data_IF_647126212716
#
_entry.id   IF_647126212716
#
_cell.length_a   1.000
_cell.length_b   1.000
_cell.length_c   1.000
_cell.angle_alpha   90.00
_cell.angle_beta   90.00
_cell.angle_gamma   90.00
#
_symmetry.space_group_name_H-M   'P 1'
#
loop_
_entity.id
_entity.type
_entity.pdbx_description
1 polymer ?
#
# COMPACT_ATOMS: atom_id res chain seq x y z
N UNK A 1 16.11 -22.93 11.75
CA UNK A 1 15.91 -22.73 13.04
C UNK A 1 15.10 -22.77 13.59
N UNK A 2 15.46 -22.90 15.17
CA UNK A 2 13.76 -22.98 15.79
C UNK A 2 12.94 -21.92 16.02
N UNK A 3 11.96 -22.15 15.78
CA UNK A 3 10.80 -20.83 15.73
C UNK A 3 10.25 -20.63 17.22
N UNK A 4 10.70 -18.85 16.79
CA UNK A 4 10.55 -18.04 18.23
C UNK A 4 8.96 -17.53 18.40
N UNK A 5 8.48 -17.18 19.60
CA UNK A 5 6.95 -16.60 19.88
C UNK A 5 6.97 -14.46 19.43
N UNK A 6 8.53 -14.12 19.86
CA UNK A 6 8.23 -13.01 19.46
C UNK A 6 9.35 -12.49 18.68
N UNK A 7 9.28 -11.77 18.08
CA UNK A 7 10.04 -10.83 17.11
C UNK A 7 10.08 -9.36 16.73
N UNK A 8 11.26 -8.70 17.40
CA UNK A 8 11.84 -7.64 17.03
C UNK A 8 12.18 -6.89 15.98
N UNK A 9 11.22 -6.58 15.02
CA UNK A 9 11.85 -5.88 13.65
C UNK A 9 11.55 -4.39 13.31
N UNK A 10 12.06 -4.42 12.16
CA UNK A 10 11.97 -2.85 11.48
C UNK A 10 11.12 -3.28 9.82
N UNK A 11 10.24 -3.02 9.84
CA UNK A 11 9.22 -3.20 8.63
C UNK A 11 9.84 -1.48 8.14
N UNK A 12 10.04 -1.90 6.55
CA UNK A 12 10.68 -0.53 5.68
C UNK A 12 9.51 -0.55 4.12
N UNK A 13 9.21 0.64 3.87
CA UNK A 13 8.22 0.61 3.05
C UNK A 13 8.88 1.87 2.48
N UNK A 14 8.64 1.87 0.80
CA UNK A 14 8.87 2.97 0.03
C UNK A 14 7.86 2.66 -0.75
N UNK A 15 6.97 3.69 -1.20
CA UNK A 15 6.01 3.59 -1.99
C UNK A 15 6.01 4.46 -3.29
N UNK A 16 5.15 3.95 -4.33
CA UNK A 16 5.08 4.86 -5.77
C UNK A 16 5.39 6.45 -5.86
N UNK A 17 4.42 6.93 -4.75
CA UNK A 17 4.03 8.55 -3.80
C UNK A 17 5.43 9.22 -4.00
N UNK A 18 6.67 9.20 -3.73
CA UNK A 18 7.88 9.22 -3.49
C UNK A 18 8.00 10.62 -3.04
N UNK A 19 6.65 10.35 -1.07
CA UNK A 19 7.27 11.10 -0.13
C UNK A 19 8.39 10.63 0.82
N UNK A 20 8.38 9.27 0.56
CA UNK A 20 9.09 9.08 1.45
C UNK A 20 9.61 8.11 1.93
N UNK A 21 10.44 7.50 2.73
CA UNK A 21 10.42 5.88 3.12
C UNK A 21 9.85 5.52 4.33
N UNK A 22 8.59 5.07 4.87
CA UNK A 22 7.82 4.34 5.55
C UNK A 22 8.84 3.40 6.59
N UNK A 23 8.87 3.88 8.15
CA UNK A 23 10.17 2.58 8.79
C UNK A 23 8.79 2.73 10.05
N UNK A 24 8.74 0.84 10.07
CA UNK A 24 7.65 0.88 11.82
C UNK A 24 8.48 -0.11 12.42
N UNK A 25 9.39 -0.01 13.27
CA UNK A 25 9.51 -0.69 14.92
C UNK A 25 8.97 -1.10 15.25
N UNK A 26 8.60 -2.82 15.43
CA UNK A 26 7.63 -3.60 15.73
C UNK A 26 7.77 -4.45 16.28
N UNK A 27 7.31 -4.92 17.35
CA UNK A 27 7.34 -6.53 17.99
C UNK A 27 6.37 -7.81 17.77
N UNK A 28 6.44 -8.30 17.21
CA UNK A 28 5.55 -9.20 16.56
C UNK A 28 5.42 -10.53 17.76
N UNK A 29 3.89 -10.92 18.25
CA UNK A 29 4.08 -12.03 19.23
C UNK A 29 3.21 -13.18 18.33
N UNK A 30 3.41 -14.60 18.51
CA UNK A 30 3.21 -15.29 17.73
C UNK A 30 2.31 -16.19 19.15
N UNK A 31 1.09 -16.42 19.72
CA UNK A 31 0.30 -17.21 20.37
C UNK A 31 -0.65 -18.13 19.46
N UNK A 32 -0.81 -19.41 19.55
CA UNK A 32 -1.73 -20.51 19.61
C UNK A 32 -2.18 -20.01 18.33
N UNK A 33 -1.31 -20.20 16.96
CA UNK A 33 -1.58 -20.06 15.49
C UNK A 33 -2.31 -18.64 15.33
N UNK A 34 -2.01 -17.56 16.17
CA UNK A 34 -2.49 -16.20 16.34
C UNK A 34 -1.50 -14.79 16.25
N UNK A 35 -1.45 -14.11 15.30
CA UNK A 35 -0.24 -12.73 15.79
C UNK A 35 -0.92 -11.90 16.01
N UNK A 36 -0.41 -10.88 16.90
CA UNK A 36 -0.80 -9.98 17.72
C UNK A 36 0.99 -8.94 17.40
N UNK A 37 0.64 -7.86 17.33
CA UNK A 37 1.96 -6.66 17.60
C UNK A 37 2.11 -5.87 18.44
N UNK A 38 2.99 -5.06 18.83
CA UNK A 38 3.12 -3.63 19.01
C UNK A 38 3.85 -2.90 18.14
N UNK A 39 3.68 -2.18 17.84
CA UNK A 39 4.41 -0.51 17.63
C UNK A 39 5.11 -0.01 18.62
N UNK A 40 6.32 0.29 18.20
CA UNK A 40 7.29 1.38 19.46
C UNK A 40 7.65 2.16 19.05
N UNK A 41 7.68 2.25 17.43
CA UNK A 41 8.26 3.72 17.13
C UNK A 41 7.60 3.57 15.05
N UNK A 42 7.39 4.65 15.02
CA UNK A 42 6.91 5.45 13.44
C UNK A 42 7.83 6.26 12.72
N UNK A 43 8.40 5.98 11.83
CA UNK A 43 8.49 7.79 11.61
C UNK A 43 8.26 7.54 9.85
N UNK A 44 8.02 8.59 8.89
CA UNK A 44 8.60 8.32 7.52
C UNK A 44 10.02 9.43 7.73
N UNK A 45 10.57 9.12 6.72
CA UNK A 45 11.81 9.83 6.39
C UNK A 45 11.89 10.57 4.94
N UNK A 46 11.31 11.78 4.57
CA UNK A 46 10.81 12.64 3.25
C UNK A 46 12.78 11.74 2.64
N UNK A 47 12.06 11.93 0.98
CA UNK A 47 13.44 12.12 -0.05
C UNK A 47 13.15 13.66 -0.03
N UNK A 48 14.87 13.55 -0.43
CA UNK A 48 15.04 15.11 -0.50
C UNK A 48 14.37 15.25 -2.29
N UNK A 49 14.87 16.45 -2.78
CA UNK A 49 14.05 16.75 -3.98
C UNK A 49 15.25 15.93 -5.31
N UNK A 50 16.44 15.22 -4.91
CA UNK A 50 17.45 15.11 -5.67
C UNK A 50 16.54 13.33 -5.80
N UNK A 51 16.72 12.93 -4.75
CA UNK A 51 16.22 11.57 -5.06
C UNK A 51 14.74 11.49 -5.20
N UNK A 52 13.76 12.25 -4.73
CA UNK A 52 12.58 12.26 -5.90
C UNK A 52 12.48 12.35 -7.50
N UNK A 53 13.98 13.33 -8.03
CA UNK A 53 13.82 13.45 -9.36
C UNK A 53 14.66 12.17 -9.90
N UNK A 54 15.33 11.43 -8.48
CA UNK A 54 16.34 10.17 -9.49
C UNK A 54 15.15 8.82 -9.48
N UNK A 55 14.34 8.87 -8.74
CA UNK A 55 13.54 7.51 -8.36
C UNK A 55 12.64 7.64 -9.54
N UNK A 56 11.73 9.09 -10.12
CA UNK A 56 10.82 9.24 -10.61
C UNK A 56 11.36 8.89 -12.07
N UNK A 57 12.70 9.07 -12.41
CA UNK A 57 13.12 8.87 -13.88
C UNK A 57 14.05 7.34 -13.90
N UNK A 58 14.06 6.59 -12.47
CA UNK A 58 14.58 5.64 -12.62
C UNK A 58 14.40 4.45 -13.55
N UNK A 59 13.08 4.45 -14.02
CA UNK A 59 12.35 3.44 -15.10
C UNK A 59 12.88 3.39 -16.36
N UNK A 60 14.14 4.78 -16.59
CA UNK A 60 14.27 4.79 -17.97
C UNK A 60 15.71 5.03 -17.99
N UNK A 61 16.33 4.77 -16.60
CA UNK A 61 17.64 4.11 -16.95
C UNK A 61 18.20 3.03 -17.46
N UNK A 62 19.44 2.96 -18.27
CA UNK A 62 20.36 1.51 -18.72
C UNK A 62 20.35 0.76 -17.22
N UNK A 63 20.47 -0.89 -17.47
CA UNK A 63 20.65 -1.57 -16.68
C UNK A 63 22.01 -1.36 -16.21
N UNK A 64 23.01 -0.94 -16.61
CA UNK A 64 24.21 -0.22 -16.00
C UNK A 64 24.05 0.79 -14.88
N UNK A 65 23.52 1.61 -15.34
CA UNK A 65 23.36 2.84 -14.52
C UNK A 65 21.59 2.38 -13.07
N UNK A 66 21.23 1.84 -13.62
CA UNK A 66 19.89 0.78 -12.09
C UNK A 66 20.81 0.42 -10.94
N UNK A 67 21.81 -0.59 -11.59
CA UNK A 67 22.79 -1.08 -10.74
C UNK A 67 23.37 0.13 -9.71
N UNK A 68 24.29 0.85 -10.33
CA UNK A 68 24.65 2.14 -9.62
C UNK A 68 23.86 2.81 -8.62
N UNK A 69 22.40 2.89 -9.14
CA UNK A 69 21.43 3.52 -8.63
C UNK A 69 20.65 2.70 -7.20
N UNK A 70 20.64 1.25 -7.40
CA UNK A 70 20.55 0.41 -6.43
C UNK A 70 21.81 0.48 -5.18
N UNK A 71 22.61 0.37 -5.49
CA UNK A 71 23.59 0.56 -4.51
C UNK A 71 23.79 1.49 -3.87
N UNK A 72 23.63 2.84 -4.27
CA UNK A 72 23.40 3.90 -3.78
C UNK A 72 21.79 4.30 -3.21
N UNK A 73 20.92 3.41 -3.17
CA UNK A 73 19.77 3.78 -2.75
C UNK A 73 19.67 2.61 -1.68
N UNK A 74 20.58 1.38 -1.40
CA UNK A 74 20.87 1.04 -0.48
C UNK A 74 21.70 1.26 0.55
N UNK A 75 22.42 2.37 0.26
CA UNK A 75 23.35 3.01 0.87
C UNK A 75 22.24 4.26 1.89
N UNK A 76 21.41 4.95 1.20
CA UNK A 76 20.36 5.51 1.88
C UNK A 76 19.50 4.89 2.39
N UNK A 77 19.06 4.00 2.15
CA UNK A 77 18.10 3.14 3.66
C UNK A 77 18.84 2.61 4.56
N UNK A 78 19.94 2.04 4.71
CA UNK A 78 20.92 1.83 5.45
C UNK A 78 21.34 3.16 6.62
N UNK A 79 21.29 4.53 6.20
CA UNK A 79 21.64 5.54 6.64
C UNK A 79 20.56 5.80 7.36
N UNK A 80 18.95 6.06 6.53
CA UNK A 80 18.01 6.16 7.16
C UNK A 80 17.28 5.00 8.34
N UNK A 81 17.60 3.87 8.13
CA UNK A 81 17.08 2.67 9.36
C UNK A 81 18.13 2.82 10.80
N UNK A 82 19.57 2.97 10.37
CA UNK A 82 20.19 3.45 11.12
C UNK A 82 19.92 4.47 11.97
N UNK A 83 19.86 5.58 11.56
CA UNK A 83 19.76 6.84 12.00
C UNK A 83 17.87 7.02 13.07
N UNK A 84 17.18 5.71 12.25
CA UNK A 84 15.67 5.13 13.01
C UNK A 84 15.95 4.89 14.46
N UNK A 85 16.74 3.52 14.45
CA UNK A 85 17.29 2.35 15.27
C UNK A 85 17.43 3.33 16.78
N UNK A 86 16.79 3.41 17.60
CA UNK A 86 17.41 3.77 19.00
C UNK A 86 17.67 2.85 20.27
N UNK A 87 17.86 1.16 19.71
CA UNK A 87 18.65 0.55 20.19
C UNK A 87 18.17 -0.55 19.57
N UNK A 88 19.83 -0.50 18.64
CA UNK A 88 20.42 -1.53 17.49
C UNK A 88 20.59 -2.88 17.74
N UNK A 89 20.70 -3.03 19.00
CA UNK A 89 20.95 -4.49 19.50
C UNK A 89 19.78 -5.25 20.04
N UNK A 90 18.90 -4.71 20.00
CA UNK A 90 17.40 -5.30 20.31
C UNK A 90 16.14 -5.56 19.03
N UNK A 91 16.58 -5.01 18.12
CA UNK A 91 16.23 -5.29 17.09
C UNK A 91 17.17 -6.95 15.95
N UNK A 92 15.98 -7.45 15.92
CA UNK A 92 16.38 -8.86 15.58
C UNK A 92 16.48 -8.91 13.73
N UNK A 93 15.38 -8.50 13.24
CA UNK A 93 16.05 -8.03 11.48
C UNK A 93 15.37 -6.51 11.09
N UNK A 94 15.79 -6.09 9.82
CA UNK A 94 15.61 -5.79 8.62
C UNK A 94 14.18 -6.08 8.05
N UNK A 95 13.14 -5.35 8.03
CA UNK A 95 11.83 -6.49 6.46
C UNK A 95 11.53 -5.62 5.54
N UNK A 96 12.54 -5.35 4.10
CA UNK A 96 12.77 -4.24 3.02
C UNK A 96 11.68 -4.73 2.46
N UNK A 97 10.63 -3.89 1.95
CA UNK A 97 10.47 -3.81 0.36
C UNK A 97 10.94 -3.20 -0.20
N UNK A 98 12.34 -2.72 -0.69
CA UNK A 98 13.20 -1.95 -1.08
C UNK A 98 12.11 -0.21 -2.08
N UNK A 99 12.47 -0.19 -3.20
CA UNK A 99 11.75 1.09 -3.78
C UNK A 99 11.30 0.30 -5.31
N UNK A 100 10.23 0.13 -6.24
CA UNK A 100 9.76 -0.32 -7.38
C UNK A 100 9.99 -0.08 -8.68
N UNK A 101 10.80 -0.30 -9.11
CA UNK A 101 11.96 1.02 -10.61
C UNK A 101 11.01 -0.15 -11.73
N UNK A 102 10.38 -1.41 -11.95
CA UNK A 102 10.09 -1.77 -12.56
C UNK A 102 9.12 -3.17 -12.42
N UNK A 103 7.31 -2.99 -12.62
CA UNK A 103 6.53 -3.89 -12.47
C UNK A 103 5.86 -4.28 -13.83
N UNK A 104 6.43 -5.85 -13.86
CA UNK A 104 5.92 -6.07 -15.62
C UNK A 104 5.27 -7.63 -15.10
N UNK A 105 4.71 -8.14 -14.35
CA UNK A 105 4.29 -9.97 -13.62
C UNK A 105 4.02 -9.97 -15.30
N UNK A 106 3.11 -9.70 -16.20
CA UNK A 106 3.03 -10.34 -17.40
C UNK A 106 3.74 -10.59 -18.00
N UNK A 107 5.08 -10.10 -18.10
CA UNK A 107 6.61 -10.95 -18.75
C UNK A 107 7.76 -11.07 -17.39
N UNK A 108 7.06 -12.06 -16.58
CA UNK A 108 7.51 -12.25 -15.33
C UNK A 108 8.34 -11.46 -14.87
N UNK A 109 8.62 -9.98 -14.82
CA UNK A 109 9.30 -9.37 -14.46
C UNK A 109 9.37 -8.52 -13.45
N UNK A 110 9.99 -8.00 -12.05
CA UNK A 110 9.82 -7.27 -11.75
C UNK A 110 11.27 -7.06 -10.49
N UNK A 111 11.49 -5.37 -10.58
CA UNK A 111 12.52 -5.24 -9.79
C UNK A 111 12.65 -4.00 -8.51
N UNK A 112 12.81 -4.30 -7.74
CA UNK A 112 13.06 -3.54 -6.64
C UNK A 112 14.29 -2.84 -6.34
N UNK A 113 14.39 -1.78 -6.24
CA UNK A 113 16.07 -1.76 -5.89
C UNK A 113 15.94 -1.13 -4.04
N UNK A 114 17.29 -1.40 -3.29
CA UNK A 114 17.75 -1.29 -2.12
C UNK A 114 17.19 -2.77 -1.33
N UNK A 115 17.16 -3.80 -2.21
CA UNK A 115 17.13 -5.45 -1.81
C UNK A 115 18.27 -6.15 -1.81
N UNK A 116 19.73 -5.29 -1.79
CA UNK A 116 21.02 -5.89 -2.06
C UNK A 116 21.42 -6.51 -1.05
N UNK A 117 22.16 -7.16 -0.71
CA UNK A 117 22.84 -7.69 0.25
C UNK A 117 23.76 -6.48 1.08
N UNK A 118 24.10 -5.86 0.53
CA UNK A 118 25.04 -4.47 1.04
C UNK A 118 24.05 -3.56 2.05
N UNK A 119 22.80 -3.87 2.23
CA UNK A 119 21.68 -3.49 3.48
C UNK A 119 22.04 -4.05 4.90
N UNK A 120 22.15 -5.25 4.54
CA UNK A 120 22.80 -6.39 5.76
C UNK A 120 24.27 -5.82 6.57
N UNK A 121 24.55 -5.68 5.49
CA UNK A 121 26.19 -5.22 5.91
C UNK A 121 26.51 -3.54 6.75
N UNK A 122 25.57 -2.94 6.12
CA UNK A 122 25.47 -1.29 6.49
C UNK A 122 24.92 -1.23 7.93
N UNK A 123 23.80 -1.90 7.72
CA UNK A 123 22.92 -2.09 9.43
C UNK A 123 23.16 -3.01 10.19
N UNK A 124 24.02 -3.87 9.70
CA UNK A 124 24.45 -4.89 10.95
C UNK A 124 23.87 -5.72 11.63
N UNK A 125 22.42 -6.03 10.53
CA UNK A 125 21.45 -6.94 10.53
C UNK A 125 21.26 -7.66 10.13
N UNK A 126 20.59 -8.85 10.24
CA UNK A 126 19.50 -10.09 9.48
C UNK A 126 18.49 -8.96 8.48
N UNK A 127 18.31 -9.12 7.21
CA UNK A 127 17.68 -8.21 6.18
C UNK A 127 16.84 -9.42 5.31
N UNK A 128 15.78 -8.98 5.54
CA UNK A 128 14.71 -9.75 4.35
C UNK A 128 13.80 -9.33 3.82
N UNK A 129 13.79 -9.22 2.10
CA UNK A 129 14.07 -8.48 1.09
C UNK A 129 13.45 -8.91 -0.04
N UNK A 130 13.08 -8.09 -1.45
CA UNK A 130 12.41 -8.71 -2.60
C UNK A 130 11.39 -10.02 -2.45
N UNK A 131 10.01 -9.37 -1.87
CA UNK A 131 9.16 -9.80 -1.32
C UNK A 131 8.36 -10.56 -2.78
N UNK A 132 8.76 -10.07 -4.05
CA UNK A 132 7.80 -9.42 -5.23
C UNK A 132 8.29 -11.07 -6.13
N UNK A 133 9.63 -10.85 -6.48
CA UNK A 133 10.59 -11.62 -7.54
C UNK A 133 10.08 -12.77 -7.49
N UNK A 134 10.09 -14.06 -6.25
CA UNK A 134 9.41 -15.46 -6.58
C UNK A 134 8.10 -15.30 -6.84
N UNK A 135 6.98 -14.56 -6.38
CA UNK A 135 5.73 -14.65 -6.63
C UNK A 135 5.50 -14.49 -8.30
N UNK A 136 6.27 -13.87 -8.75
CA UNK A 136 6.19 -13.39 -10.32
C UNK A 136 6.72 -14.36 -11.05
N UNK A 137 7.82 -15.16 -10.42
CA UNK A 137 8.46 -16.10 -10.93
C UNK A 137 7.57 -17.59 -10.96
N UNK A 138 6.50 -17.63 -9.79
CA UNK A 138 5.73 -18.54 -9.73
C UNK A 138 4.38 -18.47 -10.44
N UNK A 139 4.16 -17.26 -11.32
CA UNK A 139 2.97 -16.83 -12.23
C UNK A 139 2.11 -15.79 -11.44
N UNK A 140 2.25 -15.69 -10.25
CA UNK A 140 1.59 -14.25 -10.00
C UNK A 140 2.19 -12.77 -10.06
N UNK A 141 1.08 -11.83 -9.65
CA UNK A 141 1.52 -10.84 -10.09
C UNK A 141 2.25 -10.06 -9.39
N UNK A 142 3.11 -10.90 -8.28
CA UNK A 142 4.03 -10.10 -7.38
C UNK A 142 3.20 -8.55 -6.59
N UNK A 143 2.12 -8.74 -6.92
CA UNK A 143 1.20 -7.64 -5.80
C UNK A 143 -0.62 -8.12 -5.88
N UNK A 144 -1.25 -7.79 -4.73
CA UNK A 144 -0.75 -6.59 -3.48
C UNK A 144 -0.27 -7.74 -3.11
N UNK A 145 0.69 -7.57 -1.60
CA UNK A 145 1.56 -8.53 -1.00
C UNK A 145 0.71 -8.41 0.28
N UNK A 146 0.36 -7.30 0.88
CA UNK A 146 -0.81 -6.46 2.09
C UNK A 146 -1.50 -7.62 2.32
N UNK A 147 -2.58 -8.41 1.91
CA UNK A 147 -3.71 -8.99 2.09
C UNK A 147 -3.82 -10.26 2.95
N UNK A 148 -2.17 -10.69 3.49
CA UNK A 148 -2.07 -11.86 4.37
C UNK A 148 -1.68 -11.03 5.96
N UNK A 149 -1.11 -9.91 5.49
CA UNK A 149 -1.30 -8.88 7.21
C UNK A 149 -2.11 -8.50 7.22
N UNK A 150 -3.26 -7.96 6.50
CA UNK A 150 -4.87 -7.59 7.01
C UNK A 150 -5.59 -9.32 7.56
N UNK A 151 -5.04 -10.51 6.73
CA UNK A 151 -5.65 -11.52 7.45
C UNK A 151 -5.26 -11.99 8.97
N UNK A 152 -4.07 -11.83 9.16
CA UNK A 152 -2.91 -12.08 10.38
C UNK A 152 -2.98 -11.48 11.42
N UNK A 153 -3.06 -9.46 11.07
CA UNK A 153 -3.23 -8.86 12.04
C UNK A 153 -4.34 -8.02 11.96
N UNK A 154 -5.42 -8.18 11.42
CA UNK A 154 -6.91 -7.16 11.12
C UNK A 154 -7.99 -8.42 11.07
N UNK A 155 -7.73 -9.48 11.35
CA UNK A 155 -9.00 -10.75 11.11
C UNK A 155 -10.37 -10.06 11.93
N UNK A 156 -10.30 -9.20 12.75
CA UNK A 156 -11.31 -8.69 13.38
C UNK A 156 -12.30 -8.33 12.33
N UNK A 157 -11.62 -7.55 11.48
CA UNK A 157 -12.53 -6.76 10.59
C UNK A 157 -12.82 -7.63 9.15
N UNK A 158 -14.12 -7.49 8.78
CA UNK A 158 -14.60 -8.20 7.49
C UNK A 158 -13.78 -7.42 5.96
N UNK A 159 -13.17 -5.82 6.24
CA UNK A 159 -13.34 -5.33 5.31
C UNK A 159 -12.24 -4.46 5.74
N UNK A 160 -10.94 -4.67 4.99
CA UNK A 160 -9.58 -3.66 5.17
C UNK A 160 -9.83 -2.52 3.68
N UNK A 161 -9.64 -1.60 3.85
CA UNK A 161 -9.72 -0.70 2.40
C UNK A 161 -8.33 -0.09 3.07
N UNK A 162 -7.34 0.33 2.08
CA UNK A 162 -6.74 1.23 2.22
C UNK A 162 -7.26 2.47 0.79
N UNK A 163 -7.22 3.68 1.28
CA UNK A 163 -7.80 5.09 0.27
C UNK A 163 -6.71 5.83 -0.33
N UNK A 164 -5.91 4.94 -0.64
CA UNK A 164 -4.69 6.32 -1.39
C UNK A 164 -4.20 6.96 -2.71
N UNK A 165 -3.81 6.86 -3.05
CA UNK A 165 -3.86 7.49 -4.54
C UNK A 165 -5.21 6.57 -5.30
N UNK A 166 -5.21 5.36 -5.76
CA UNK A 166 -6.35 4.36 -5.40
C UNK A 166 -6.96 3.89 -4.05
N UNK A 167 -7.85 3.44 -4.23
CA UNK A 167 -8.48 2.29 -3.05
C UNK A 167 -8.40 1.06 -3.80
N UNK A 168 -8.17 0.42 -2.55
CA UNK A 168 -8.03 -1.14 -2.88
C UNK A 168 -8.51 -2.04 -1.42
N UNK A 169 -9.01 -2.87 -1.79
CA UNK A 169 -10.19 -3.65 -0.50
C UNK A 169 -9.49 -4.86 -0.32
N UNK A 170 -9.45 -5.81 0.69
CA UNK A 170 -8.79 -6.74 1.06
C UNK A 170 -9.96 -7.20 2.44
N UNK A 171 -10.48 -8.47 1.58
CA UNK A 171 -11.36 -9.50 2.25
C UNK A 171 -11.43 -10.71 2.41
N UNK A 172 -11.78 -11.38 3.35
CA UNK A 172 -12.30 -12.80 3.60
C UNK A 172 -13.44 -13.10 2.85
N UNK A 173 -13.55 -13.64 1.51
CA UNK A 173 -14.90 -14.55 0.90
C UNK A 173 -14.77 -15.87 0.54
N UNK A 174 -15.63 -16.36 1.70
CA UNK A 174 -15.42 -18.06 2.40
C UNK A 174 -14.39 -18.51 2.82
N UNK A 175 -13.40 -19.19 2.08
CA UNK A 175 -12.37 -19.85 2.58
C UNK A 175 -10.77 -18.90 1.88
N UNK A 176 -11.14 -17.96 0.88
CA UNK A 176 -10.23 -17.22 0.52
C UNK A 176 -9.95 -15.62 0.74
N UNK A 177 -8.87 -15.12 0.76
CA UNK A 177 -8.68 -13.74 0.95
C UNK A 177 -8.99 -13.37 -0.39
N UNK A 178 -9.31 -12.46 -0.96
CA UNK A 178 -9.67 -11.80 -1.97
C UNK A 178 -8.65 -10.02 -1.69
N UNK A 179 -7.99 -9.47 -2.79
CA UNK A 179 -7.76 -8.03 -3.16
C UNK A 179 -7.79 -7.85 -4.30
N UNK A 180 -8.42 -6.48 -4.32
CA UNK A 180 -8.86 -5.92 -5.58
C UNK A 180 -8.68 -4.11 -5.81
N UNK A 181 -8.02 -3.70 -6.48
CA UNK A 181 -8.66 -1.91 -6.98
C UNK A 181 -9.58 -1.68 -6.84
N UNK A 182 -10.48 -0.57 -5.98
CA UNK A 182 -11.86 -0.28 -6.69
C UNK A 182 -12.01 0.46 -7.19
N UNK A 183 -11.49 1.62 -7.03
CA UNK A 183 -11.35 3.44 -8.15
C UNK A 183 -9.81 4.25 -7.89
N UNK A 184 -9.85 5.01 -8.67
CA UNK A 184 -8.89 5.94 -8.29
C UNK A 184 -9.46 6.54 -7.17
N UNK A 185 -8.79 7.49 -6.47
CA UNK A 185 -9.02 8.16 -5.28
C UNK A 185 -7.86 9.51 -4.93
N UNK A 186 -7.05 9.77 -3.82
CA UNK A 186 -6.21 10.82 -4.00
C UNK A 186 -5.38 11.62 -4.84
N UNK A 187 -5.33 9.74 -5.79
CA UNK A 187 -4.53 10.96 -7.01
C UNK A 187 -5.33 11.41 -8.19
N UNK A 188 -6.74 11.58 -7.89
CA UNK A 188 -7.52 12.31 -9.01
C UNK A 188 -7.82 13.41 -7.96
N UNK A 189 -8.25 13.29 -6.74
CA UNK A 189 -8.51 14.23 -6.42
C UNK A 189 -7.63 15.12 -6.18
N UNK A 190 -6.22 15.39 -5.61
CA UNK A 190 -5.15 16.25 -5.59
C UNK A 190 -5.48 16.65 -6.73
N UNK A 191 -5.02 16.33 -7.96
CA UNK A 191 -5.36 16.91 -9.25
C UNK A 191 -6.22 18.07 -8.90
N UNK A 192 -7.32 17.73 -8.77
CA UNK A 192 -8.45 19.17 -8.65
C UNK A 192 -7.92 20.33 -7.70
N UNK A 193 -7.88 19.94 -5.91
CA UNK A 193 -7.05 20.53 -5.55
C UNK A 193 -5.73 21.32 -5.71
N UNK A 194 -4.74 20.95 -6.61
CA UNK A 194 -4.17 21.67 -7.11
C UNK A 194 -4.26 22.54 -7.83
N UNK A 195 -5.16 22.41 -8.41
CA UNK A 195 -5.96 23.84 -9.63
C UNK A 195 -6.69 24.87 -8.40
N UNK A 196 -6.98 24.13 -6.93
CA UNK A 196 -7.71 25.29 -5.73
C UNK A 196 -6.07 25.55 -5.52
N UNK A 197 -5.01 25.67 -5.26
CA UNK A 197 -3.72 26.06 -5.01
C UNK A 197 -3.40 24.89 -3.86
N UNK A 198 -4.03 24.08 -3.10
CA UNK A 198 -3.37 22.95 -2.36
C UNK A 198 -3.33 21.63 -2.97
N UNK A 199 -1.69 21.31 -2.38
CA UNK A 199 -1.50 19.64 -2.50
C UNK A 199 -2.56 18.53 -2.38
N UNK A 200 -3.31 18.72 -1.87
CA UNK A 200 -4.62 17.98 -1.26
C UNK A 200 -5.83 18.44 -0.84
N UNK A 201 -7.18 18.18 -0.80
CA UNK A 201 -7.99 18.39 0.32
C UNK A 201 -8.19 18.27 1.41
N UNK A 202 -7.33 19.17 2.39
CA UNK A 202 -7.28 18.81 3.63
C UNK A 202 -8.64 18.68 4.73
N UNK A 203 -8.97 16.94 4.49
CA UNK A 203 -10.47 17.05 5.40
C UNK A 203 -11.29 17.00 4.38
N UNK A 204 -11.03 17.19 3.05
CA UNK A 204 -12.18 17.42 2.15
C UNK A 204 -13.28 18.53 2.51
N UNK A 205 -12.91 19.86 2.68
CA UNK A 205 -13.43 20.72 3.00
C UNK A 205 -13.82 21.82 1.43
N UNK A 206 -12.91 21.32 1.09
CA UNK A 206 -13.29 21.94 -0.67
C UNK A 206 -14.31 21.60 -1.38
N UNK A 207 -13.76 19.89 -1.26
CA UNK A 207 -15.02 18.90 -1.83
C UNK A 207 -16.26 19.48 -0.95
N UNK A 208 -16.98 19.60 -0.04
CA UNK A 208 -17.56 19.83 1.18
C UNK A 208 -18.60 21.16 0.48
N UNK A 209 -17.46 22.32 -0.14
CA UNK A 209 -17.96 23.60 -0.61
C UNK A 209 -18.76 23.21 -1.70
N UNK A 210 -18.64 22.20 -2.66
CA UNK A 210 -18.92 21.86 -4.00
C UNK A 210 -20.91 21.67 -3.71
N UNK A 211 -21.26 21.31 -5.23
CA UNK A 211 -22.50 20.72 -5.11
C UNK A 211 -21.61 19.60 -6.34
N UNK A 212 -22.30 18.23 -5.88
CA UNK A 212 -22.55 17.26 -6.59
C UNK A 212 -23.52 17.12 -8.07
N UNK A 213 -22.28 16.81 -8.86
CA UNK A 213 -23.20 17.23 -10.62
C UNK A 213 -23.80 15.69 -10.90
N UNK A 214 -25.14 15.36 -10.61
CA UNK A 214 -25.69 13.91 -11.35
C UNK A 214 -25.12 13.31 -12.46
N UNK A 215 -25.20 14.39 -13.61
CA UNK A 215 -25.01 13.76 -14.78
C UNK A 215 -23.22 13.41 -14.68
N UNK A 216 -22.54 13.83 -14.11
CA UNK A 216 -20.58 13.30 -14.47
C UNK A 216 -21.26 12.42 -13.13
N UNK A 217 -21.90 12.37 -11.93
CA UNK A 217 -21.26 10.82 -11.52
C UNK A 217 -21.87 9.76 -11.80
N UNK A 218 -23.50 9.70 -12.94
CA UNK A 218 -23.61 8.67 -13.37
C UNK A 218 -22.81 8.18 -14.52
N UNK A 219 -22.17 9.27 -15.34
CA UNK A 219 -21.11 9.03 -16.25
C UNK A 219 -19.53 8.45 -15.80
N UNK A 220 -19.01 8.92 -14.68
CA UNK A 220 -18.74 8.34 -13.63
C UNK A 220 -18.92 7.04 -13.40
N UNK A 221 -19.71 6.50 -12.94
CA UNK A 221 -20.44 5.44 -12.30
C UNK A 221 -20.70 4.22 -13.14
N UNK A 222 -20.79 4.83 -14.78
CA UNK A 222 -20.88 3.70 -15.85
C UNK A 222 -19.62 3.62 -16.35
N UNK A 223 -18.79 3.52 -16.06
CA UNK A 223 -17.56 3.16 -16.70
C UNK A 223 -17.17 1.65 -16.39
N UNK A 224 -16.71 1.14 -18.02
CA UNK A 224 -16.82 -0.44 -17.73
C UNK A 224 -16.27 -1.39 -16.64
N UNK A 225 -15.02 -0.58 -16.60
CA UNK A 225 -14.13 -1.16 -15.32
C UNK A 225 -15.00 -1.70 -14.07
N UNK A 226 -16.17 -0.48 -13.63
CA UNK A 226 -16.85 -0.95 -12.28
C UNK A 226 -17.73 -2.21 -12.16
N UNK A 227 -17.72 -3.09 -13.68
CA UNK A 227 -18.60 -4.23 -13.69
C UNK A 227 -18.01 -4.96 -13.95
N UNK A 228 -16.63 -5.27 -14.05
CA UNK A 228 -15.37 -6.28 -14.17
C UNK A 228 -15.17 -7.19 -12.76
N UNK A 229 -15.28 -8.33 -13.08
CA UNK A 229 -15.22 -9.24 -11.75
C UNK A 229 -13.75 -9.23 -11.51
N UNK A 230 -13.26 -9.24 -10.32
CA UNK A 230 -12.21 -9.38 -9.43
C UNK A 230 -11.37 -10.78 -10.47
N UNK A 231 -9.96 -10.90 -10.25
CA UNK A 231 -8.90 -9.80 -9.88
C UNK A 231 -8.73 -8.78 -11.39
N UNK A 232 -8.46 -7.31 -10.46
CA UNK A 232 -8.20 -6.27 -11.43
C UNK A 232 -7.57 -5.24 -10.28
N UNK A 233 -6.56 -4.20 -11.59
CA UNK A 233 -5.77 -3.32 -10.68
C UNK A 233 -5.80 -1.99 -11.81
N UNK A 234 -5.88 -0.88 -11.17
CA UNK A 234 -5.93 0.10 -12.01
C UNK A 234 -4.47 0.86 -11.76
N UNK A 235 -4.24 1.93 -12.55
CA UNK A 235 -2.92 2.41 -12.90
C UNK A 235 -3.20 3.63 -13.15
N UNK A 236 -2.12 4.93 -13.32
CA UNK A 236 -2.35 5.79 -13.39
C UNK A 236 -2.82 6.26 -15.05
N UNK A 237 -2.22 5.58 -15.98
CA UNK A 237 -2.57 5.46 -17.52
C UNK A 237 -4.31 4.94 -17.65
N UNK A 238 -4.41 4.61 -16.54
CA UNK A 238 -5.68 4.23 -16.65
C UNK A 238 -6.61 5.87 -16.04
N UNK A 239 -6.67 5.85 -14.93
CA UNK A 239 -7.26 7.11 -14.87
C UNK A 239 -7.36 8.38 -15.90
N UNK A 240 -5.48 8.22 -16.55
CA UNK A 240 -5.36 9.31 -17.51
C UNK A 240 -6.77 8.92 -18.92
N UNK A 241 -6.38 7.96 -19.20
CA UNK A 241 -7.23 7.40 -20.67
C UNK A 241 -8.88 7.47 -19.92
N UNK A 242 -9.55 6.69 -19.15
CA UNK A 242 -10.79 6.60 -19.22
C UNK A 242 -11.39 7.41 -18.16
N UNK A 243 -10.91 8.12 -17.08
CA UNK A 243 -12.05 9.17 -16.48
C UNK A 243 -11.27 10.48 -16.59
N UNK A 244 -10.11 10.99 -16.35
CA UNK A 244 -9.90 12.30 -17.09
C UNK A 244 -10.64 12.82 -18.26
N UNK A 245 -10.67 12.53 -19.45
CA UNK A 245 -11.75 12.93 -20.43
C UNK A 245 -12.83 13.40 -20.09
N UNK A 246 -13.71 12.11 -19.48
CA UNK A 246 -14.87 12.66 -18.76
C UNK A 246 -15.50 13.69 -18.05
N UNK A 247 -14.42 13.74 -16.94
CA UNK A 247 -14.30 15.15 -16.05
C UNK A 247 -13.74 15.98 -16.91
N UNK A 248 -13.41 16.51 -17.85
CA UNK A 248 -12.90 17.29 -18.47
C UNK A 248 -13.88 17.97 -19.42
N UNK A 249 -14.77 16.58 -20.07
CA UNK A 249 -15.80 17.06 -21.31
C UNK A 249 -16.92 18.16 -20.19
N UNK A 250 -16.99 18.27 -19.12
CA UNK A 250 -17.88 19.07 -17.79
C UNK A 250 -17.14 20.30 -17.65
N UNK A 251 -17.67 21.30 -17.52
CA UNK A 251 -17.39 22.86 -17.79
C UNK A 251 -17.95 22.99 -16.14
N UNK A 252 -17.52 22.92 -15.22
CA UNK A 252 -17.97 22.62 -13.62
C UNK A 252 -16.82 23.54 -12.84
N UNK A 253 -17.08 24.16 -12.04
CA UNK A 253 -16.21 24.37 -10.99
C UNK A 253 -15.14 23.37 -10.01
N UNK A 254 -13.88 23.30 -9.84
CA UNK A 254 -13.02 22.50 -9.51
C UNK A 254 -13.54 21.67 -7.98
N UNK A 255 -14.58 22.70 -6.67
CA UNK A 255 -15.12 22.51 -6.09
C UNK A 255 -16.22 21.43 -6.36
N UNK A 256 -16.99 21.72 -7.24
CA UNK A 256 -18.23 20.57 -7.48
C UNK A 256 -17.75 19.81 -7.83
N UNK A 257 -16.39 19.65 -9.04
CA UNK A 257 -15.77 18.05 -9.19
C UNK A 257 -14.94 17.52 -8.09
N UNK A 258 -14.59 18.40 -7.31
CA UNK A 258 -14.04 17.21 -5.77
C UNK A 258 -15.17 16.80 -5.37
N UNK A 259 -16.35 17.71 -5.35
CA UNK A 259 -17.41 17.19 -4.72
C UNK A 259 -18.13 15.69 -4.98
N UNK A 260 -18.42 15.76 -6.70
CA UNK A 260 -18.98 14.69 -7.23
C UNK A 260 -17.71 13.43 -7.42
N UNK A 261 -16.28 13.40 -7.43
CA UNK A 261 -15.34 13.18 -7.42
C UNK A 261 -15.53 12.14 -5.75
N UNK A 262 -15.46 12.93 -5.06
CA UNK A 262 -15.92 12.19 -3.68
C UNK A 262 -17.16 10.97 -3.62
N UNK A 263 -18.32 11.85 -3.91
CA UNK A 263 -19.46 10.92 -3.81
C UNK A 263 -19.62 9.65 -4.83
N UNK A 264 -18.65 9.82 -5.71
CA UNK A 264 -17.88 8.34 -6.91
C UNK A 264 -17.19 8.02 -6.16
N UNK A 265 -16.07 7.96 -5.56
CA UNK A 265 -15.39 7.06 -4.50
C UNK A 265 -16.07 6.56 -3.63
N UNK A 266 -17.01 7.05 -2.57
CA UNK A 266 -17.81 6.63 -1.65
C UNK A 266 -18.96 5.64 -2.58
N UNK A 267 -19.67 6.00 -3.48
CA UNK A 267 -20.23 4.44 -3.78
C UNK A 267 -19.52 3.58 -4.56
N UNK A 268 -18.47 3.51 -5.44
CA UNK A 268 -17.54 2.37 -5.70
C UNK A 268 -17.32 1.74 -4.19
N UNK A 269 -16.78 1.98 -3.29
CA UNK A 269 -17.02 1.66 -1.78
C UNK A 269 -17.50 0.76 -1.80
N UNK A 270 -19.09 1.62 -1.66
CA UNK A 270 -20.26 0.73 -0.92
C UNK A 270 -20.84 -0.03 -1.81
N UNK A 271 -20.50 -0.63 -3.02
CA UNK A 271 -20.88 -1.28 -4.23
C UNK A 271 -19.62 -2.23 -4.01
N UNK A 272 -18.60 -2.54 -3.30
CA UNK A 272 -18.16 -3.43 -3.01
C UNK A 272 -18.02 -4.08 -1.98
N UNK A 273 -18.54 -3.48 -0.64
CA UNK A 273 -19.35 -4.15 0.05
C UNK A 273 -20.71 -4.86 0.55
N UNK A 274 -20.21 -5.89 0.74
CA UNK A 274 -21.22 -7.14 -0.05
C UNK A 274 -22.26 -7.56 1.18
N UNK A 275 -21.23 -7.44 2.83
CA UNK A 275 -21.87 -8.37 3.88
C UNK A 275 -22.57 -6.99 4.54
N UNK A 276 -23.80 -7.63 5.15
CA UNK A 276 -24.45 -6.62 6.25
C UNK A 276 -23.59 -6.49 7.48
N UNK A 277 -23.38 -5.63 8.14
CA UNK A 277 -23.08 -5.33 9.59
C UNK A 277 -21.90 -5.31 9.72
N UNK A 278 -20.93 -5.72 8.14
CA UNK A 278 -19.64 -5.56 8.30
C UNK A 278 -19.01 -4.09 9.11
N UNK A 279 -17.63 -4.69 9.66
CA UNK A 279 -16.60 -4.00 10.24
C UNK A 279 -15.43 -3.40 9.31
N UNK A 280 -14.98 -2.28 9.17
CA UNK A 280 -14.34 -1.97 8.20
C UNK A 280 -13.33 -1.44 8.62
N UNK A 281 -12.10 -1.80 8.22
CA UNK A 281 -10.80 -0.88 8.88
C UNK A 281 -10.77 0.10 7.38
N UNK A 282 -10.31 1.40 7.95
CA UNK A 282 -10.33 2.40 6.79
C UNK A 282 -8.91 2.68 7.28
N UNK A 283 -7.80 2.81 6.49
CA UNK A 283 -5.97 3.53 6.09
C UNK A 283 -5.95 4.11 5.16
N UNK A 284 -5.01 4.36 5.04
CA UNK A 284 -4.58 5.60 3.88
C UNK A 284 -4.69 6.68 4.04
N UNK A 285 -3.58 7.80 3.22
CA UNK A 285 -4.17 9.13 3.76
C UNK A 285 -5.80 9.68 3.32
N UNK A 286 -6.53 8.94 2.34
CA UNK A 286 -8.01 9.38 2.62
C UNK A 286 -8.68 8.91 3.82
N UNK A 287 -8.15 8.26 4.38
CA UNK A 287 -8.93 8.01 5.86
C UNK A 287 -9.09 9.22 6.85
N UNK A 288 -8.17 10.37 6.26
CA UNK A 288 -8.25 11.52 6.79
C UNK A 288 -9.21 12.51 6.38
N UNK A 289 -9.45 11.88 4.87
CA UNK A 289 -10.73 12.86 4.46
C UNK A 289 -12.25 12.96 5.02
N UNK A 290 -12.32 13.23 6.05
CA UNK A 290 -13.47 12.90 6.93
C UNK A 290 -14.99 13.42 5.71
N UNK A 291 -15.14 14.28 5.09
CA UNK A 291 -15.88 14.63 4.26
C UNK A 291 -16.80 12.89 3.02
N UNK A 292 -15.10 12.43 2.47
CA UNK A 292 -15.10 11.45 2.22
C UNK A 292 -16.02 10.18 2.69
N UNK A 293 -15.64 9.89 4.29
CA UNK A 293 -15.26 9.33 5.15
C UNK A 293 -17.35 9.26 5.15
N UNK A 294 -17.45 10.33 5.73
CA UNK A 294 -19.10 10.70 5.59
C UNK A 294 -19.96 10.10 4.43
N UNK A 295 -19.29 10.42 3.08
CA UNK A 295 -19.95 10.09 2.12
C UNK A 295 -20.39 8.38 1.93
N UNK A 296 -19.32 8.00 2.73
CA UNK A 296 -18.76 6.18 2.40
C UNK A 296 -19.99 5.95 3.48
N UNK A 297 -20.16 6.71 4.41
CA UNK A 297 -21.44 6.49 5.44
C UNK A 297 -22.91 5.82 5.28
N UNK A 298 -22.72 7.43 4.23
CA UNK A 298 -24.60 7.62 3.82
C UNK A 298 -24.52 6.91 2.39
N UNK A 299 -23.61 6.28 1.80
CA UNK A 299 -23.81 5.17 0.97
C UNK A 299 -23.85 3.86 1.19
N UNK A 300 -23.49 3.39 2.31
CA UNK A 300 -23.14 2.07 2.83
C UNK A 300 -23.96 1.34 3.96
N UNK A 301 -25.20 1.18 3.85
CA UNK A 301 -26.77 0.82 4.81
C UNK A 301 -25.77 -0.38 5.63
N UNK A 302 -25.92 0.03 7.28
CA UNK A 302 -25.32 -1.50 8.09
C UNK A 302 -23.94 -1.11 7.88
N UNK A 303 -23.25 -1.22 8.01
CA UNK A 303 -21.68 -1.00 7.92
C UNK A 303 -21.30 -0.17 9.09
N UNK A 304 -20.00 -0.56 9.69
CA UNK A 304 -19.00 -0.10 10.75
C UNK A 304 -17.74 0.54 10.61
N UNK A 305 -17.63 1.36 9.71
CA UNK A 305 -16.19 2.01 9.67
C UNK A 305 -15.37 2.68 11.07
N UNK A 306 -13.95 1.93 10.85
CA UNK A 306 -13.25 1.68 12.00
C UNK A 306 -11.79 2.66 11.33
N UNK A 307 -11.79 3.66 11.93
CA UNK A 307 -10.39 4.47 11.42
C UNK A 307 -9.45 4.13 12.72
N UNK A 308 -8.30 3.39 12.71
CA UNK A 308 -7.11 3.30 13.55
C UNK A 308 -6.64 4.52 14.17
N UNK A 309 -6.18 4.16 14.93
CA UNK A 309 -4.77 5.28 15.51
C UNK A 309 -3.63 5.82 14.16
N UNK A 310 -3.31 6.68 13.77
CA UNK A 310 -2.22 6.99 13.26
C UNK A 310 -1.15 6.63 12.62
N UNK A 311 -0.93 6.07 13.60
CA UNK A 311 0.36 5.03 13.55
C UNK A 311 -0.15 3.74 12.27
N UNK A 312 -1.26 3.47 12.35
CA UNK A 312 -1.89 2.12 11.89
C UNK A 312 -2.61 2.96 10.32
N UNK A 313 -3.11 4.33 10.10
CA UNK A 313 -3.36 4.68 9.12
C UNK A 313 -2.31 5.27 8.20
N UNK A 314 -1.24 5.26 8.42
CA UNK A 314 -0.24 5.77 7.56
C UNK A 314 1.00 4.89 7.45
N UNK A 315 1.48 3.80 8.91
CA UNK A 315 2.29 2.77 8.88
C UNK A 315 1.79 1.36 8.59
N UNK A 316 0.28 1.06 8.33
CA UNK A 316 0.02 -0.53 8.10
C UNK A 316 0.74 -1.19 7.06
N UNK A 317 1.29 -0.57 6.01
CA UNK A 317 2.37 -1.07 5.19
C UNK A 317 3.77 -2.02 5.53
N UNK A 318 4.14 -0.57 6.40
CA UNK A 318 5.77 -0.72 6.98
C UNK A 318 5.12 -2.11 7.79
N UNK A 319 4.30 -2.14 8.64
CA UNK A 319 4.17 -2.77 9.84
C UNK A 319 3.88 -4.35 8.98
N UNK A 320 3.00 -4.33 7.89
CA UNK A 320 2.97 -5.51 7.03
C UNK A 320 3.96 -5.90 6.56
N UNK A 321 4.96 -5.21 5.92
CA UNK A 321 6.17 -6.03 5.85
C UNK A 321 7.32 -6.14 6.29
N UNK A 322 6.88 -5.31 7.84
CA UNK A 322 7.75 -6.27 9.01
C UNK A 322 7.20 -7.55 9.27
N UNK A 323 5.99 -7.81 9.31
CA UNK A 323 5.75 -9.28 9.30
C UNK A 323 5.52 -9.91 8.60
N UNK A 324 5.65 -9.72 6.86
CA UNK A 324 6.30 -10.21 5.52
C UNK A 324 7.36 -11.05 6.22
N UNK A 325 8.92 -10.38 6.79
CA UNK A 325 9.88 -10.53 6.86
C UNK A 325 9.69 -11.91 7.92
N UNK A 326 9.17 -11.78 8.96
CA UNK A 326 8.89 -12.63 9.98
C UNK A 326 8.66 -13.99 9.69
N UNK A 327 7.55 -13.74 8.88
CA UNK A 327 6.63 -15.37 8.12
C UNK A 327 8.08 -16.02 7.47
N UNK A 328 8.77 -14.98 6.35
CA UNK A 328 9.71 -15.47 5.28
C UNK A 328 10.92 -15.95 6.22
N UNK A 329 11.50 -15.55 7.51
CA UNK A 329 12.52 -16.27 8.58
C UNK A 329 12.23 -17.14 9.29
N UNK A 330 10.57 -17.55 9.50
CA UNK A 330 10.00 -18.50 9.88
C UNK A 330 9.79 -19.95 9.10
N UNK A 331 9.96 -19.51 7.55
CA UNK A 331 9.54 -20.38 6.40
C UNK A 331 7.67 -20.56 6.67
N UNK A 332 7.30 -19.93 6.97
CA UNK A 332 5.78 -19.01 7.18
C UNK A 332 5.36 -18.86 5.79
N UNK A 333 4.17 -19.12 5.48
CA UNK A 333 3.44 -18.60 3.75
C UNK A 333 3.24 -16.76 4.47
N UNK A 334 3.65 -16.18 3.46
CA UNK A 334 3.90 -14.97 3.22
C UNK A 334 3.08 -14.11 1.64
N UNK A 335 2.62 -15.00 1.09
CA UNK A 335 1.99 -14.71 0.00
C UNK A 335 0.87 -15.49 -0.41
N UNK A 336 -0.36 -15.16 -0.81
CA UNK A 336 -1.41 -15.99 -0.77
C UNK A 336 -1.77 -15.60 -2.20
N UNK A 337 -1.53 -17.21 -3.16
CA UNK A 337 -2.01 -17.48 -4.42
C UNK A 337 -3.58 -17.23 -5.00
N UNK A 338 -4.55 -16.95 -3.90
CA UNK A 338 -6.21 -16.49 -4.63
C UNK A 338 -6.19 -14.73 -4.51
N UNK A 339 -4.71 -13.93 -4.21
CA UNK A 339 -4.23 -12.98 -4.06
C UNK A 339 -3.30 -12.25 -5.29
N UNK A 340 -2.06 -13.26 -5.50
CA UNK A 340 -1.47 -12.52 -6.85
C UNK A 340 -1.81 -13.75 -8.02
N UNK A 341 -2.54 -14.52 -7.53
CA UNK A 341 -2.77 -15.39 -8.90
C UNK A 341 -1.54 -16.95 -8.84
N UNK A 342 -0.51 -16.12 -8.13
CA UNK A 342 0.57 -17.74 -8.04
C UNK A 342 0.00 -19.15 -8.52
N UNK A 343 0.78 -20.05 -8.91
CA UNK A 343 0.23 -21.20 -8.49
C UNK A 343 0.08 -22.20 -7.08
N UNK A 344 0.77 -21.79 -6.22
CA UNK A 344 -0.17 -22.02 -5.13
C UNK A 344 0.88 -21.01 -3.95
N UNK A 345 -0.13 -20.82 -2.68
CA UNK A 345 0.53 -19.77 -1.60
C UNK A 345 1.81 -20.78 -0.84
N UNK A 346 2.76 -19.39 -0.95
CA UNK A 346 4.65 -19.73 -0.57
C UNK A 346 5.10 -18.47 0.41
N UNK A 347 5.86 -19.05 0.48
CA UNK A 347 6.83 -17.88 1.22
C UNK A 347 8.13 -17.43 0.46
N UNK A 348 7.61 -15.97 0.11
CA UNK A 348 8.60 -15.10 -0.72
C UNK A 348 9.25 -14.28 0.14
N UNK A 349 10.75 -13.57 -0.66
CA UNK A 349 11.05 -12.62 -0.23
C UNK A 349 13.05 -13.35 0.11
N UNK A 350 13.91 -12.92 0.35
CA UNK A 350 15.12 -13.05 0.47
C UNK A 350 15.79 -13.10 1.39
N UNK A 351 16.66 -13.50 2.25
CA UNK A 351 17.60 -13.35 3.47
C UNK A 351 18.93 -12.86 3.15
N UNK A 352 19.41 -12.60 3.64
CA UNK A 352 20.65 -11.38 3.94
C UNK A 352 21.30 -11.79 5.51
N UNK A 353 21.84 -12.92 5.69
CA UNK A 353 22.14 -12.94 7.25
C UNK A 353 23.40 -11.92 7.11
N UNK A 354 23.19 -11.32 8.59
CA UNK A 354 24.67 -10.64 8.45
C UNK A 354 25.32 -11.70 9.59
N UNK A 355 26.90 -11.79 9.30
CA UNK A 355 27.85 -12.39 9.97
C UNK A 355 28.71 -11.57 10.76
N UNK A 356 29.13 -11.30 11.87
CA UNK A 356 29.61 -10.23 12.83
C UNK A 356 31.47 -10.69 12.87
#
# INVERSE_FOLDING_TARGET
MPKQNTYHVIGVMSGTSLDGVDLCEVKFHFNQKTWSYNILKTQTIPYDLEWKNKLQNAHKLSKNNIKILDEKYCRLLGEFILGFMDKPHEVDMICSHGHTIWHQPDKGFTYQIGNLKLLSQLVQKTVVCDFRTADVALGGQGAPLVPIGDELLFADYDYCINIGGFVNISFKNKEKRQAFDICPANKVLNIYAEKEGFEYDDKGKIAAQGQCDQQLLAKLNAIAFYSKTPPKSLGVEWLENEMLPIIESFKMSNKDILNTLTHHIAFQISKSLKMNNAKILITGGGAYHSFLIECIENYSTNVKIHIPSPEIVDYKEALIFGLLGVLKFRGDINVLSSVSGAKHDHSSGEIFKFKA
#
